data_IF_448524121466
#
_entry.id   IF_448524121466
#
_cell.length_a   1.000
_cell.length_b   1.000
_cell.length_c   1.000
_cell.angle_alpha   90.00
_cell.angle_beta   90.00
_cell.angle_gamma   90.00
#
_symmetry.space_group_name_H-M   'P 1'
#
loop_
_entity.id
_entity.type
_entity.pdbx_description
1 polymer ?
#
# COMPACT_ATOMS: atom_id res chain seq x y z
N UNK A 1 -22.35 -4.23 -9.54
CA UNK A 1 -20.80 -3.39 -9.24
C UNK A 1 -21.07 -3.62 -7.66
N UNK A 2 -20.39 -3.55 -6.81
CA UNK A 2 -20.26 -3.22 -4.96
C UNK A 2 -20.35 -2.04 -4.88
N UNK A 3 -21.39 -1.57 -3.88
CA UNK A 3 -21.70 -0.68 -3.86
C UNK A 3 -20.80 0.15 -2.53
N UNK A 4 -20.42 1.20 -2.58
CA UNK A 4 -19.41 1.83 -1.50
C UNK A 4 -20.39 2.42 -0.25
N UNK A 5 -20.24 2.02 0.72
CA UNK A 5 -20.44 1.88 2.21
C UNK A 5 -19.83 3.62 2.88
N UNK A 6 -20.16 4.17 3.33
CA UNK A 6 -19.69 4.85 4.18
C UNK A 6 -20.17 5.37 5.66
N UNK A 7 -19.22 5.22 6.46
CA UNK A 7 -19.39 5.99 7.75
C UNK A 7 -18.28 7.03 8.31
N UNK A 8 -18.88 8.17 8.53
CA UNK A 8 -17.97 9.25 9.10
C UNK A 8 -17.24 10.13 7.88
N UNK A 9 -17.69 9.98 6.69
CA UNK A 9 -16.58 10.30 5.21
C UNK A 9 -15.59 9.15 5.10
N UNK A 10 -15.30 7.95 5.54
CA UNK A 10 -14.77 7.06 5.41
C UNK A 10 -15.26 6.10 4.79
N UNK A 11 -14.20 5.40 3.90
CA UNK A 11 -15.03 3.95 3.04
C UNK A 11 -14.95 2.79 3.94
N UNK A 12 -15.96 2.20 4.18
CA UNK A 12 -16.02 1.08 4.64
C UNK A 12 -15.07 -0.19 4.00
N UNK A 13 -14.13 -0.44 4.50
CA UNK A 13 -13.85 -1.40 4.01
C UNK A 13 -13.46 -2.80 4.60
N UNK A 14 -14.38 -3.93 4.10
CA UNK A 14 -14.15 -5.01 4.09
C UNK A 14 -13.48 -5.90 3.39
N UNK A 15 -13.31 -7.40 4.08
CA UNK A 15 -12.47 -7.86 3.11
C UNK A 15 -11.77 -8.01 1.87
N UNK A 16 -13.17 -8.23 1.04
CA UNK A 16 -12.97 -8.14 -0.26
C UNK A 16 -12.71 -6.96 -0.68
N UNK A 17 -13.13 -5.57 -0.47
CA UNK A 17 -12.97 -4.42 -0.66
C UNK A 17 -11.02 -4.49 -0.45
N UNK A 18 -10.75 -4.66 1.12
CA UNK A 18 -9.30 -4.46 0.64
C UNK A 18 -8.73 -4.89 -0.04
N UNK A 19 -8.59 -6.55 -0.26
CA UNK A 19 -7.95 -7.09 -1.66
C UNK A 19 -8.11 -6.23 -2.63
N UNK A 20 -9.16 -6.32 -3.28
CA UNK A 20 -9.05 -5.50 -4.49
C UNK A 20 -8.43 -3.74 -4.33
N UNK A 21 -8.47 -3.08 -3.32
CA UNK A 21 -7.71 -2.29 -3.33
C UNK A 21 -6.27 -2.34 -2.97
N UNK A 22 -5.84 -3.59 -2.65
CA UNK A 22 -4.42 -4.04 -2.82
C UNK A 22 -4.16 -4.50 -4.27
N UNK A 23 -4.58 -5.08 -5.10
CA UNK A 23 -4.75 -5.47 -5.94
C UNK A 23 -4.47 -4.16 -6.87
N UNK A 24 -5.50 -3.14 -7.00
CA UNK A 24 -5.64 -2.00 -7.27
C UNK A 24 -4.29 -1.21 -7.77
N UNK A 25 -4.02 -0.95 -6.17
CA UNK A 25 -3.05 -0.13 -5.81
C UNK A 25 -1.67 -0.26 -5.83
N UNK A 26 -1.31 -1.84 -5.47
CA UNK A 26 -0.33 -2.52 -5.44
C UNK A 26 0.17 -3.24 -7.00
N UNK A 27 -0.65 -3.24 -7.58
CA UNK A 27 -0.31 -4.27 -9.15
C UNK A 27 -0.41 -2.89 -10.05
N UNK A 28 -2.09 -3.01 -10.44
CA UNK A 28 -1.73 -2.21 -11.82
C UNK A 28 -1.55 -0.51 -11.61
N UNK A 29 -1.61 0.00 -10.51
CA UNK A 29 -1.58 1.57 -10.34
C UNK A 29 0.17 1.72 -10.08
N UNK A 30 0.44 0.96 -9.30
CA UNK A 30 2.30 1.30 -9.03
C UNK A 30 2.87 0.48 -9.85
N UNK A 31 2.58 -0.63 -10.84
CA UNK A 31 2.70 -0.73 -12.20
C UNK A 31 3.11 0.03 -12.99
N UNK A 32 1.84 1.01 -13.34
CA UNK A 32 1.65 1.63 -14.55
C UNK A 32 2.26 2.25 -13.96
N UNK A 33 2.69 3.53 -12.92
CA UNK A 33 3.47 4.63 -12.82
C UNK A 33 4.97 4.13 -13.39
N UNK A 34 6.18 2.81 -12.48
CA UNK A 34 7.49 2.10 -12.29
C UNK A 34 7.55 1.99 -13.94
N UNK A 35 6.65 1.86 -14.88
CA UNK A 35 6.28 1.50 -16.14
C UNK A 35 6.86 2.89 -17.26
N UNK A 36 5.95 3.81 -16.58
CA UNK A 36 6.10 5.30 -17.12
C UNK A 36 7.42 5.98 -16.85
N UNK A 37 8.03 5.60 -15.54
CA UNK A 37 9.48 6.02 -14.94
C UNK A 37 10.53 5.24 -16.28
N UNK A 38 10.06 4.30 -16.15
CA UNK A 38 11.17 3.11 -17.07
C UNK A 38 10.96 3.70 -18.03
N UNK A 39 9.76 4.07 -18.85
CA UNK A 39 9.99 4.44 -20.36
C UNK A 39 10.91 5.96 -20.37
N UNK A 40 10.95 6.86 -19.42
CA UNK A 40 11.99 7.49 -19.42
C UNK A 40 13.13 7.53 -19.36
N UNK A 41 13.69 6.51 -19.34
CA UNK A 41 15.12 5.90 -18.77
C UNK A 41 15.38 6.05 -17.24
N UNK A 42 14.08 6.25 -16.29
CA UNK A 42 14.40 6.19 -15.06
C UNK A 42 14.34 4.50 -14.63
N UNK A 43 15.13 4.50 -13.18
CA UNK A 43 15.12 3.25 -12.40
C UNK A 43 14.46 2.88 -11.57
N UNK A 44 13.55 2.80 -11.86
CA UNK A 44 11.91 2.42 -11.02
C UNK A 44 11.90 1.22 -10.53
N UNK A 45 11.68 1.19 -8.85
CA UNK A 45 11.17 -0.18 -8.49
C UNK A 45 9.53 -0.04 -7.74
N UNK A 46 8.60 -0.87 -7.84
CA UNK A 46 7.54 -0.76 -7.53
C UNK A 46 7.14 -1.70 -6.06
N UNK A 47 7.14 -0.92 -4.92
CA UNK A 47 6.89 -1.30 -3.84
C UNK A 47 6.03 -1.05 -2.94
N UNK A 48 5.40 -1.58 -2.16
CA UNK A 48 4.16 -1.74 -0.85
C UNK A 48 4.89 -1.34 0.67
N UNK A 49 3.62 -0.94 1.37
CA UNK A 49 4.07 -1.00 3.07
C UNK A 49 4.26 -2.18 3.12
N UNK A 50 3.63 -3.00 2.94
CA UNK A 50 4.08 -4.48 3.09
C UNK A 50 5.34 -5.10 2.98
N UNK A 51 5.74 -4.78 1.84
CA UNK A 51 7.28 -5.07 1.03
C UNK A 51 8.23 -4.71 2.16
N UNK A 52 9.37 -6.00 2.75
CA UNK A 52 10.24 -5.88 3.64
C UNK A 52 9.54 -4.87 4.94
N UNK A 53 8.04 -5.17 5.00
CA UNK A 53 7.90 -4.39 6.27
C UNK A 53 8.22 -2.98 6.42
N UNK A 54 7.98 -2.43 5.39
CA UNK A 54 8.32 -1.08 5.77
C UNK A 54 7.22 -0.05 6.04
N UNK A 55 5.87 -0.62 6.39
CA UNK A 55 4.81 -0.04 6.56
C UNK A 55 4.18 -1.01 7.53
N UNK A 56 4.17 -1.01 9.13
CA UNK A 56 3.77 -1.88 9.59
C UNK A 56 2.08 -0.69 10.50
N UNK A 57 0.83 -1.38 10.17
CA UNK A 57 -0.76 -0.94 10.42
C UNK A 57 -1.65 -1.67 11.33
N UNK A 58 -2.28 -0.88 12.00
CA UNK A 58 -3.22 -1.81 12.90
C UNK A 58 -4.54 -1.45 12.32
N UNK A 59 -5.65 -2.25 12.45
CA UNK A 59 -6.91 -1.52 12.02
C UNK A 59 -7.22 0.16 13.28
N UNK A 60 -7.45 0.91 12.57
CA UNK A 60 -7.89 1.92 12.51
C UNK A 60 -9.44 2.14 14.02
N UNK A 61 -9.86 2.04 13.26
CA UNK A 61 -11.48 2.02 13.80
C UNK A 61 -12.09 0.63 13.16
N UNK A 62 -13.11 -0.55 14.46
CA UNK A 62 -13.77 -1.14 13.96
C UNK A 62 -14.90 -0.93 13.04
N UNK A 63 -15.76 0.52 12.99
CA UNK A 63 -16.06 0.77 12.13
C UNK A 63 -15.91 1.07 10.89
N UNK A 64 -14.71 1.35 10.19
CA UNK A 64 -14.24 1.43 8.84
C UNK A 64 -13.76 0.23 8.10
N UNK A 65 -13.73 -1.14 9.25
CA UNK A 65 -12.79 -2.29 8.58
C UNK A 65 -11.85 -2.22 8.19
N UNK A 66 -10.81 -2.59 7.57
CA UNK A 66 -9.86 -2.71 7.04
C UNK A 66 -8.90 -1.59 6.13
N UNK A 67 -9.60 -0.35 7.27
CA UNK A 67 -8.09 0.88 7.07
C UNK A 67 -7.70 1.08 8.27
N UNK A 68 -6.48 1.04 7.68
CA UNK A 68 -4.95 0.79 8.74
C UNK A 68 -4.71 2.45 9.54
N UNK A 69 -4.21 2.07 10.70
CA UNK A 69 -3.34 3.46 11.47
C UNK A 69 -2.04 2.94 11.27
N UNK A 70 -1.09 3.66 11.01
CA UNK A 70 0.01 3.35 10.78
C UNK A 70 0.60 3.13 12.25
N UNK A 71 1.65 1.98 12.67
CA UNK A 71 1.76 1.99 13.87
C UNK A 71 3.81 1.84 14.00
N UNK A 72 4.00 1.55 12.69
CA UNK A 72 6.01 1.36 12.82
C UNK A 72 5.98 1.37 10.66
N UNK A 73 7.33 2.48 10.92
CA UNK A 73 7.66 2.70 9.45
C UNK A 73 9.55 2.12 9.88
N UNK A 74 9.38 1.00 8.63
CA UNK A 74 10.85 0.60 8.60
C UNK A 74 11.67 1.03 7.32
N UNK A 75 12.15 2.20 7.08
CA UNK A 75 12.68 3.22 5.93
C UNK A 75 14.07 2.21 5.15
N UNK A 76 14.27 1.07 5.86
CA UNK A 76 15.51 0.19 5.51
C UNK A 76 15.46 -0.24 3.74
N UNK A 77 14.30 -0.57 3.30
CA UNK A 77 14.11 -1.40 2.08
C UNK A 77 13.89 -0.34 1.21
N UNK A 78 13.47 1.21 1.51
CA UNK A 78 13.40 2.29 0.78
C UNK A 78 14.60 2.42 1.17
N UNK A 79 15.72 3.04 1.72
CA UNK A 79 17.06 3.58 1.53
C UNK A 79 17.80 2.53 0.95
N UNK A 80 17.37 1.75 0.87
CA UNK A 80 18.63 0.35 -0.13
C UNK A 80 18.33 0.54 -1.10
N UNK A 81 17.20 0.62 -1.86
CA UNK A 81 16.75 1.14 -3.18
C UNK A 81 17.25 2.32 -3.39
N UNK A 82 17.01 3.43 -2.87
CA UNK A 82 17.84 4.98 -2.93
C UNK A 82 19.41 4.86 -3.13
N UNK A 83 19.75 3.89 -2.08
CA UNK A 83 21.63 3.64 -2.44
C UNK A 83 22.29 2.85 -3.61
N UNK A 84 21.42 1.98 -4.37
CA UNK A 84 21.59 1.53 -5.32
C UNK A 84 20.94 2.35 -7.03
N UNK A 85 20.75 3.58 -6.38
CA UNK A 85 20.19 4.58 -7.38
C UNK A 85 18.99 4.04 -8.02
N UNK A 86 18.39 3.41 -7.33
CA UNK A 86 16.41 3.23 -7.87
C UNK A 86 15.86 3.75 -7.29
N UNK A 87 14.42 4.32 -7.96
CA UNK A 87 13.38 5.20 -7.42
C UNK A 87 12.41 4.33 -6.98
N UNK A 88 12.27 4.32 -5.87
CA UNK A 88 11.69 3.56 -5.03
C UNK A 88 9.70 3.92 -5.61
N UNK A 89 9.27 3.66 -5.89
CA UNK A 89 7.28 3.75 -6.20
C UNK A 89 6.83 3.13 -4.95
N UNK A 90 6.03 3.87 -4.01
CA UNK A 90 5.53 3.08 -2.94
C UNK A 90 3.77 3.30 -2.91
N UNK A 91 3.41 2.11 -3.02
CA UNK A 91 1.28 2.10 -2.70
C UNK A 91 1.14 2.03 -1.29
N UNK A 92 0.07 2.69 -0.87
CA UNK A 92 -0.51 3.43 0.29
C UNK A 92 -1.17 1.61 1.00
N UNK A 93 -0.91 0.44 0.35
CA UNK A 93 -0.99 -0.61 1.76
C UNK A 93 -0.30 -1.75 2.38
N UNK A 94 -0.47 -1.52 3.46
CA UNK A 94 0.40 -2.14 4.85
C UNK A 94 -0.59 -3.33 5.53
N UNK A 95 0.48 -4.08 5.92
CA UNK A 95 -0.11 -5.43 7.64
C UNK A 95 0.24 -4.88 8.49
N UNK A 96 -0.69 -5.68 9.61
CA UNK A 96 0.01 -6.33 10.51
C UNK A 96 0.88 -7.30 10.83
N UNK A 97 1.16 -7.47 12.15
CA UNK A 97 2.03 -8.62 12.50
C UNK A 97 1.11 -10.01 12.32
N UNK A 98 -0.41 -10.36 12.44
CA UNK A 98 -0.86 -11.40 11.66
C UNK A 98 -1.37 -11.72 10.95
N UNK A 99 -0.63 -10.46 8.98
CA UNK A 99 -0.96 -10.38 8.12
C UNK A 99 -2.13 -10.33 7.60
N UNK A 100 -2.91 -9.19 7.99
CA UNK A 100 -3.83 -8.64 7.58
C UNK A 100 -3.75 -6.80 6.71
N UNK A 101 -4.14 -7.49 5.57
CA UNK A 101 -3.66 -5.80 4.61
C UNK A 101 -4.75 -5.16 5.30
N UNK A 102 -4.45 -3.72 5.21
CA UNK A 102 -4.84 -2.59 5.56
C UNK A 102 -4.53 -1.53 4.50
N UNK A 103 -5.78 -0.71 3.88
CA UNK A 103 -5.49 0.79 2.75
C UNK A 103 -5.46 1.77 4.22
N UNK A 104 -4.11 2.58 3.71
CA UNK A 104 -3.45 3.40 4.25
C UNK A 104 -3.99 4.53 4.24
#
# INVERSE_FOLDING_TARGET
GKQAQFVNGLRVTDKETVDIVQMVLAGKVNKTLVNLLQMKGGHAVGVSGIDGGIIEATMKDEALGYVGKITRIRPQPITDLLEKHYIPVVSTVASDRQGNTYNI
#
